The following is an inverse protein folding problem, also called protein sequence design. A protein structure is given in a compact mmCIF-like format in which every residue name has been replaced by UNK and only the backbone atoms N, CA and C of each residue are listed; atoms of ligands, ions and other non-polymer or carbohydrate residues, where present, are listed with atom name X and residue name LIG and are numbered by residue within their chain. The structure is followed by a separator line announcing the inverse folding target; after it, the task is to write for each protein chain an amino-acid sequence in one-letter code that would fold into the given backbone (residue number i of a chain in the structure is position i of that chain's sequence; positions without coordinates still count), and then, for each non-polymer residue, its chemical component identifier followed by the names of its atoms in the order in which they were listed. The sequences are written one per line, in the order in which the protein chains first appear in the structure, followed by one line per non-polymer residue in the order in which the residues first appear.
data_IF_739874983082
#
_entry.id   IF_739874983082
#
_cell.length_a   1.000
_cell.length_b   1.000
_cell.length_c   1.000
_cell.angle_alpha   90.00
_cell.angle_beta   90.00
_cell.angle_gamma   90.00
#
_symmetry.space_group_name_H-M   'P 1'
#
loop_
_entity.id
_entity.type
_entity.pdbx_description
1 polymer ?
#
# COMPACT_ATOMS: atom_id res chain seq x y z
N UNK A 1 33.97 35.71 -35.69
CA UNK A 1 32.78 35.94 -35.37
C UNK A 1 32.24 34.38 -35.83
N UNK A 2 33.23 33.07 -35.43
CA UNK A 2 32.83 31.46 -35.38
C UNK A 2 32.85 30.79 -34.26
N UNK A 3 33.32 31.24 -33.15
CA UNK A 3 33.48 30.28 -31.77
C UNK A 3 32.44 30.38 -31.14
N UNK A 4 31.05 31.56 -31.10
CA UNK A 4 30.44 31.22 -29.74
C UNK A 4 28.91 29.93 -30.83
N UNK A 5 29.14 29.71 -32.16
CA UNK A 5 28.23 28.70 -32.89
C UNK A 5 28.23 27.00 -32.20
N UNK A 6 29.20 26.80 -32.34
CA UNK A 6 29.99 25.77 -31.16
C UNK A 6 29.52 25.02 -30.12
N UNK A 7 29.63 26.32 -28.82
CA UNK A 7 28.85 26.24 -27.80
C UNK A 7 27.40 25.58 -27.48
N UNK A 8 26.47 26.61 -28.47
CA UNK A 8 25.13 26.11 -28.47
C UNK A 8 24.86 25.18 -28.79
N UNK A 9 25.33 24.16 -29.81
CA UNK A 9 25.30 23.17 -30.13
C UNK A 9 25.16 21.78 -29.14
N UNK A 10 26.32 22.15 -28.81
CA UNK A 10 26.79 21.22 -27.86
C UNK A 10 26.20 20.63 -26.34
N UNK A 11 25.47 22.18 -25.95
CA UNK A 11 24.33 22.38 -24.86
C UNK A 11 22.93 21.65 -25.14
N UNK A 12 22.55 21.80 -26.50
CA UNK A 12 21.09 21.66 -26.58
C UNK A 12 21.24 20.12 -26.84
N UNK A 13 22.68 19.24 -27.56
CA UNK A 13 22.42 17.95 -27.40
C UNK A 13 22.63 17.32 -26.27
N UNK A 14 23.18 17.58 -25.39
CA UNK A 14 23.41 17.38 -23.87
C UNK A 14 22.07 17.53 -23.30
N UNK A 15 21.02 18.36 -23.65
CA UNK A 15 20.12 18.60 -22.64
C UNK A 15 18.90 17.43 -23.72
N UNK A 16 19.02 17.47 -24.86
CA UNK A 16 18.09 16.60 -24.80
C UNK A 16 18.41 14.86 -24.91
N UNK A 17 19.79 14.76 -24.42
CA UNK A 17 19.90 13.48 -24.25
C UNK A 17 19.66 12.86 -23.12
N UNK A 18 19.69 13.65 -21.65
CA UNK A 18 19.34 13.95 -20.33
C UNK A 18 17.70 13.60 -20.34
N UNK A 19 17.11 14.57 -21.19
CA UNK A 19 15.51 14.02 -20.97
C UNK A 19 14.79 12.85 -21.75
N UNK A 20 15.55 12.06 -22.83
CA UNK A 20 15.47 10.82 -23.37
C UNK A 20 15.39 9.73 -22.17
N UNK A 21 16.61 9.85 -21.54
CA UNK A 21 17.22 9.08 -20.38
C UNK A 21 15.90 8.79 -19.53
N UNK A 22 15.66 10.26 -19.06
CA UNK A 22 15.01 10.05 -17.76
C UNK A 22 13.43 10.09 -18.26
N UNK A 23 12.79 9.30 -19.47
CA UNK A 23 11.57 9.26 -19.93
C UNK A 23 12.08 7.92 -20.47
N UNK A 24 12.84 7.06 -20.53
CA UNK A 24 13.23 6.05 -20.26
C UNK A 24 12.88 5.23 -19.51
N UNK A 25 13.63 5.40 -18.34
CA UNK A 25 13.68 5.38 -16.77
C UNK A 25 12.43 5.45 -16.26
N UNK A 26 11.71 5.83 -16.52
CA UNK A 26 10.23 6.58 -16.02
C UNK A 26 9.52 5.69 -16.35
N UNK A 27 9.29 5.17 -18.02
CA UNK A 27 8.56 4.14 -18.51
C UNK A 27 9.09 2.66 -18.14
N UNK A 28 10.03 2.60 -17.48
CA UNK A 28 10.53 1.35 -16.94
C UNK A 28 9.91 1.22 -15.42
N UNK A 29 10.04 1.66 -14.62
CA UNK A 29 9.88 1.79 -13.87
C UNK A 29 8.19 2.06 -13.44
N UNK A 30 7.78 2.54 -14.49
CA UNK A 30 6.03 2.15 -14.85
C UNK A 30 6.03 0.87 -14.98
N UNK A 31 6.36 0.19 -16.20
CA UNK A 31 5.77 -1.05 -16.44
C UNK A 31 6.42 -2.13 -15.70
N UNK A 32 7.09 -2.37 -14.60
CA UNK A 32 7.01 -2.75 -13.21
C UNK A 32 6.30 -2.38 -12.58
N UNK A 33 5.52 -1.47 -12.25
CA UNK A 33 4.57 -1.71 -11.37
C UNK A 33 3.14 -1.87 -12.05
N UNK A 34 3.17 -1.99 -13.63
CA UNK A 34 1.87 -2.45 -14.24
C UNK A 34 1.97 -3.99 -14.32
N UNK A 35 3.27 -4.65 -14.27
CA UNK A 35 3.64 -5.77 -14.40
C UNK A 35 3.19 -6.41 -12.70
N UNK A 36 3.33 -5.59 -11.34
CA UNK A 36 3.50 -6.27 -10.20
C UNK A 36 1.93 -6.03 -9.98
N UNK A 37 1.21 -5.22 -10.32
CA UNK A 37 -0.43 -5.12 -10.90
C UNK A 37 -1.09 -6.07 -11.06
N UNK A 38 -0.99 -6.41 -12.81
CA UNK A 38 -1.17 -7.52 -13.38
C UNK A 38 -1.07 -8.91 -12.58
N UNK A 39 -0.20 -8.96 -11.54
CA UNK A 39 0.24 -10.17 -11.22
C UNK A 39 -0.91 -10.02 -9.73
N UNK A 40 -0.87 -9.44 -9.53
CA UNK A 40 -1.58 -9.31 -7.45
C UNK A 40 -2.86 -8.28 -7.17
N UNK A 41 -3.14 -7.90 -8.31
CA UNK A 41 -4.35 -6.84 -8.09
C UNK A 41 -5.09 -8.06 -7.91
N UNK A 42 -5.92 -8.77 -7.21
CA UNK A 42 -6.94 -9.65 -7.13
C UNK A 42 -8.39 -8.53 -6.90
N UNK A 43 -8.10 -7.48 -6.84
CA UNK A 43 -9.48 -6.16 -6.88
C UNK A 43 -9.54 -5.89 -7.99
N UNK A 44 -9.24 -6.24 -8.75
CA UNK A 44 -9.14 -5.62 -10.27
C UNK A 44 -10.87 -6.20 -10.51
N UNK A 45 -11.27 -5.07 -11.75
CA UNK A 45 -12.78 -5.53 -12.40
C UNK A 45 -12.97 -6.84 -13.12
N UNK A 46 -11.76 -7.38 -13.33
CA UNK A 46 -12.31 -8.64 -13.79
C UNK A 46 -11.79 -10.13 -12.72
N UNK A 47 -11.38 -9.74 -11.97
CA UNK A 47 -11.10 -10.82 -10.54
C UNK A 47 -12.93 -10.92 -9.68
N UNK A 48 -12.52 -12.54 -9.73
CA UNK A 48 -14.07 -13.52 -8.94
C UNK A 48 -14.00 -12.51 -7.62
N UNK A 49 -15.42 -12.80 -7.84
CA UNK A 49 -15.69 -12.21 -6.15
C UNK A 49 -15.10 -13.54 -4.68
N UNK A 50 -14.23 -13.05 -3.87
CA UNK A 50 -13.57 -13.95 -2.76
C UNK A 50 -14.21 -13.41 -1.39
N UNK A 51 -13.60 -14.31 -0.57
CA UNK A 51 -13.34 -13.88 0.90
C UNK A 51 -11.77 -13.97 1.57
N UNK A 52 -11.27 -13.12 2.25
CA UNK A 52 -10.13 -13.01 2.85
C UNK A 52 -10.28 -12.75 4.32
N UNK A 53 -9.35 -13.67 4.99
CA UNK A 53 -8.76 -13.70 6.42
C UNK A 53 -7.52 -13.47 6.56
N UNK A 54 -7.25 -12.79 7.60
CA UNK A 54 -6.28 -12.41 8.20
C UNK A 54 -6.02 -12.30 9.60
N UNK A 55 -5.02 -12.85 10.31
CA UNK A 55 -4.44 -12.43 11.34
C UNK A 55 -3.66 -12.17 11.95
N UNK A 56 -3.14 -10.78 12.26
CA UNK A 56 -2.32 -10.59 12.60
C UNK A 56 -1.66 -10.16 14.23
N UNK A 57 -0.27 -9.42 14.51
CA UNK A 57 0.00 -8.82 15.09
C UNK A 57 0.73 -7.75 15.60
N UNK A 58 0.11 -6.61 16.06
CA UNK A 58 0.74 -5.66 16.13
C UNK A 58 1.13 -4.93 17.32
N UNK A 59 2.47 -4.11 17.46
CA UNK A 59 3.38 -3.70 18.78
C UNK A 59 2.96 -2.04 18.42
N UNK A 60 2.40 -2.33 19.58
CA UNK A 60 2.20 -0.31 19.71
C UNK A 60 3.15 0.24 20.42
N UNK A 61 2.87 1.34 20.14
CA UNK A 61 4.26 2.48 20.92
C UNK A 61 4.56 2.31 22.61
N UNK A 62 3.63 1.87 23.67
CA UNK A 62 3.89 1.16 24.43
C UNK A 62 4.57 -0.32 25.05
N UNK A 63 4.73 -0.64 23.50
CA UNK A 63 5.66 -1.92 23.44
C UNK A 63 4.54 -3.34 23.53
N UNK A 64 3.06 -3.03 23.89
CA UNK A 64 2.14 -3.99 24.13
C UNK A 64 1.38 -4.79 22.64
N UNK A 65 2.12 -6.06 22.93
CA UNK A 65 1.30 -6.67 21.64
C UNK A 65 -0.49 -7.03 22.16
N UNK A 66 -0.70 -6.27 20.53
CA UNK A 66 -2.00 -6.17 20.25
C UNK A 66 -2.21 -7.53 19.35
N UNK A 67 -3.28 -8.56 19.45
CA UNK A 67 -3.71 -9.84 18.57
C UNK A 67 -4.80 -9.53 17.64
N UNK A 68 -5.15 -9.39 16.63
CA UNK A 68 -6.16 -9.34 15.76
C UNK A 68 -6.49 -10.36 14.63
N UNK A 69 -8.10 -10.14 14.23
CA UNK A 69 -8.75 -10.68 13.23
C UNK A 69 -8.72 -9.63 12.03
N UNK A 70 -8.78 -9.91 10.46
CA UNK A 70 -9.19 -9.08 9.69
C UNK A 70 -9.57 -9.81 8.62
N UNK A 71 -11.12 -9.19 8.25
CA UNK A 71 -11.92 -10.46 7.08
C UNK A 71 -12.26 -9.35 6.14
N UNK A 72 -12.05 -9.67 4.86
CA UNK A 72 -12.70 -9.42 3.67
C UNK A 72 -13.31 -9.91 3.06
N UNK A 73 -14.71 -9.65 2.57
CA UNK A 73 -15.57 -10.04 1.78
C UNK A 73 -15.90 -9.32 -0.07
N UNK A 74 -15.11 -9.22 -0.86
CA UNK A 74 -14.87 -8.53 -2.20
C UNK A 74 -15.74 -9.29 -3.00
N UNK A 75 -16.77 -8.66 -3.69
CA UNK A 75 -17.34 -8.38 -5.11
C UNK A 75 -17.16 -7.79 -6.22
N UNK A 76 -16.95 -6.59 -5.64
CA UNK A 76 -16.57 -5.38 -6.90
C UNK A 76 -15.70 -4.06 -6.18
N UNK A 77 -15.33 -3.18 -7.48
CA UNK A 77 -15.04 -1.76 -6.46
C UNK A 77 -16.44 -0.65 -5.49
N UNK A 78 -17.37 -1.12 -5.83
CA UNK A 78 -18.43 -0.72 -5.18
C UNK A 78 -19.54 -1.70 -4.28
N UNK A 79 -18.35 -3.12 -4.18
CA UNK A 79 -19.25 -3.61 -3.63
C UNK A 79 -18.37 -4.85 -2.34
N UNK A 80 -18.02 -4.32 -1.50
CA UNK A 80 -17.34 -5.06 -0.26
C UNK A 80 -17.91 -4.80 1.24
N UNK A 81 -16.96 -5.53 1.87
CA UNK A 81 -16.86 -5.55 3.40
C UNK A 81 -15.57 -5.54 3.94
N UNK A 82 -14.97 -4.98 4.95
CA UNK A 82 -13.85 -4.91 5.36
C UNK A 82 -14.33 -5.09 7.32
N UNK A 83 -13.39 -5.85 8.07
CA UNK A 83 -13.75 -6.13 9.54
C UNK A 83 -12.58 -6.29 10.04
N UNK A 84 -11.89 -5.06 10.88
CA UNK A 84 -11.31 -6.07 11.34
C UNK A 84 -11.70 -5.37 13.31
N UNK A 85 -11.24 -6.27 13.84
CA UNK A 85 -11.13 -7.10 15.08
C UNK A 85 -9.97 -6.96 16.67
N UNK A 86 -9.57 -6.00 17.34
CA UNK A 86 -8.86 -6.51 18.22
C UNK A 86 -9.36 -6.34 19.46
N UNK A 87 -9.37 -7.20 20.28
CA UNK A 87 -9.99 -7.77 21.84
C UNK A 87 -11.45 -6.97 21.83
N UNK A 88 -11.91 -6.13 22.52
CA UNK A 88 -13.04 -5.48 22.35
C UNK A 88 -13.41 -4.24 21.42
N UNK A 89 -12.58 -4.17 20.07
CA UNK A 89 -12.49 -3.12 19.15
C UNK A 89 -12.83 -3.80 18.33
N UNK A 90 -13.64 -2.72 17.26
CA UNK A 90 -14.21 -3.46 15.97
C UNK A 90 -14.05 -2.00 15.03
N UNK A 91 -13.87 -2.27 14.05
CA UNK A 91 -14.19 -1.92 12.55
C UNK A 91 -14.66 -2.20 11.47
N UNK A 92 -15.55 -1.85 10.66
CA UNK A 92 -15.94 -2.48 9.72
C UNK A 92 -16.75 -1.55 9.03
N UNK A 93 -16.19 -1.53 7.53
CA UNK A 93 -16.13 -0.55 6.29
C UNK A 93 -16.73 -1.24 5.77
N UNK A 94 -17.68 -0.59 5.00
CA UNK A 94 -18.83 -1.23 3.71
C UNK A 94 -18.91 -0.04 2.37
N UNK A 95 -18.28 -0.66 1.16
CA UNK A 95 -18.63 -0.52 0.08
C UNK A 95 -20.07 -0.94 -0.18
N UNK A 96 -20.94 -0.26 -0.76
CA UNK A 96 -22.25 -0.48 -1.38
C UNK A 96 -22.81 0.11 -2.29
N UNK A 97 -23.48 -0.17 -3.45
CA UNK A 97 -24.42 0.32 -4.47
C UNK A 97 -24.81 1.97 -4.27
N UNK A 98 -25.13 1.97 -2.34
CA UNK A 98 -26.00 3.35 -2.35
C UNK A 98 -24.79 4.13 -1.61
N UNK A 99 -23.65 3.80 -1.18
CA UNK A 99 -22.67 4.89 -0.96
C UNK A 99 -21.71 4.18 0.38
N UNK A 100 -20.85 4.41 0.96
CA UNK A 100 -19.63 3.95 1.82
C UNK A 100 -19.94 4.28 3.22
N UNK A 101 -19.72 3.34 3.97
CA UNK A 101 -20.18 3.27 5.15
C UNK A 101 -18.90 2.70 6.50
N UNK A 102 -18.67 3.44 7.60
CA UNK A 102 -17.81 3.00 8.25
C UNK A 102 -18.49 2.98 9.81
N UNK A 103 -18.18 2.01 10.67
CA UNK A 103 -18.76 1.58 12.02
C UNK A 103 -17.58 1.18 12.87
N UNK A 104 -17.32 2.06 13.50
CA UNK A 104 -16.22 1.38 14.53
C UNK A 104 -16.98 1.60 16.23
N UNK A 105 -16.69 0.69 17.04
CA UNK A 105 -17.12 0.46 18.24
C UNK A 105 -15.37 -0.28 19.03
N UNK A 106 -16.49 -0.05 20.67
CA UNK A 106 -15.14 -0.08 21.19
C UNK A 106 -13.96 1.09 21.51
N UNK A 107 -12.71 1.18 21.97
CA UNK A 107 -11.45 1.48 22.19
C UNK A 107 -11.05 1.92 20.81
N UNK A 108 -10.44 3.26 20.43
CA UNK A 108 -9.72 3.59 19.40
C UNK A 108 -8.41 2.21 18.64
N UNK A 109 -8.81 2.25 17.48
CA UNK A 109 -7.67 0.91 17.35
C UNK A 109 -6.64 1.80 16.95
N UNK A 110 -5.03 1.34 17.71
CA UNK A 110 -4.02 1.62 17.25
C UNK A 110 -3.71 2.03 15.31
N UNK A 111 -2.52 2.61 15.54
CA UNK A 111 -2.35 3.60 13.73
C UNK A 111 -1.79 2.49 13.01
N UNK A 112 -0.80 1.85 13.32
CA UNK A 112 -0.25 0.61 12.86
C UNK A 112 -1.36 -0.86 12.45
N UNK A 113 -2.52 -0.97 13.45
CA UNK A 113 -3.65 -1.85 12.88
C UNK A 113 -4.48 -0.90 12.23
N UNK A 114 -4.68 0.09 11.89
CA UNK A 114 -5.96 1.08 10.83
C UNK A 114 -5.18 0.85 10.10
N UNK A 115 -3.61 0.65 9.24
CA UNK A 115 -3.55 0.40 8.54
C UNK A 115 -2.98 -0.53 8.08
N UNK A 116 -3.38 -1.42 8.32
CA UNK A 116 -3.47 -3.62 8.13
C UNK A 116 -4.35 -3.55 6.47
N UNK A 117 -5.63 -2.95 6.80
CA UNK A 117 -5.81 -3.00 5.42
C UNK A 117 -5.03 -2.52 4.35
N UNK A 118 -4.79 -1.22 4.20
CA UNK A 118 -4.41 -0.49 3.19
C UNK A 118 -2.85 -1.55 2.90
N UNK A 119 -2.22 -2.05 3.82
CA UNK A 119 -1.07 -3.01 3.62
C UNK A 119 -1.06 -4.40 2.46
N UNK A 120 -2.25 -4.75 2.79
CA UNK A 120 -2.98 -5.76 1.80
C UNK A 120 -3.45 -5.37 0.29
N UNK A 121 -3.48 -4.48 0.15
CA UNK A 121 -3.60 -3.65 -1.16
C UNK A 121 -2.42 -3.47 -2.16
N UNK A 122 -2.44 -4.20 -2.81
CA UNK A 122 -0.41 -4.30 -3.20
C UNK A 122 0.23 -3.60 -4.31
N UNK A 123 -1.21 -2.96 -4.78
CA UNK A 123 -0.80 -1.92 -6.16
C UNK A 123 -1.81 -1.28 -6.03
N UNK A 124 -1.81 0.04 -5.03
CA UNK A 124 -2.67 1.12 -4.95
C UNK A 124 -2.66 1.73 -6.03
N UNK A 125 -3.67 2.36 -6.77
CA UNK A 125 -3.74 3.68 -7.53
C UNK A 125 -2.73 4.74 -7.96
N UNK A 126 -2.76 5.44 -6.70
CA UNK A 126 -1.96 6.45 -6.16
C UNK A 126 -0.12 6.12 -6.61
N UNK A 127 0.33 4.61 -6.96
CA UNK A 127 1.44 4.72 -7.62
C UNK A 127 1.65 5.21 -8.73
N UNK A 128 0.52 5.34 -9.98
CA UNK A 128 0.41 6.23 -10.58
C UNK A 128 0.90 7.44 -10.83
N UNK A 129 0.88 8.02 -9.81
CA UNK A 129 0.99 9.46 -9.86
C UNK A 129 2.46 10.00 -9.10
N UNK A 130 3.50 9.29 -9.09
CA UNK A 130 4.62 9.38 -8.76
C UNK A 130 5.50 9.50 -9.84
N UNK A 131 6.62 10.99 -9.77
CA UNK A 131 7.89 10.20 -10.46
C UNK A 131 8.74 9.45 -10.12
N UNK A 132 9.38 8.78 -10.82
CA UNK A 132 10.49 7.37 -10.09
C UNK A 132 11.66 8.19 -10.64
N UNK A 133 12.31 7.82 -9.65
CA UNK A 133 14.43 7.74 -10.10
C UNK A 133 14.64 6.37 -11.07
N UNK A 134 15.73 6.23 -11.57
CA UNK A 134 16.54 5.11 -12.45
C UNK A 134 15.84 4.17 -10.77
N UNK A 135 15.76 2.91 -12.18
CA UNK A 135 15.47 1.83 -11.48
C UNK A 135 16.71 1.40 -10.86
N UNK A 136 16.77 0.40 -9.75
CA UNK A 136 18.00 -0.43 -9.32
C UNK A 136 18.11 -1.36 -8.96
N UNK A 137 19.01 -2.51 -9.29
CA UNK A 137 19.41 -3.54 -8.99
C UNK A 137 20.03 -4.15 -7.40
N UNK A 138 19.76 -4.85 -7.06
CA UNK A 138 20.10 -5.33 -5.61
C UNK A 138 20.31 -7.04 -5.22
N UNK A 139 21.34 -7.66 -4.72
CA UNK A 139 20.74 -8.70 -4.00
C UNK A 139 21.03 -8.63 -2.51
N UNK A 140 20.23 -9.27 -2.16
CA UNK A 140 19.43 -9.04 -0.65
C UNK A 140 19.25 -10.74 -0.20
N UNK A 141 20.66 -11.09 0.36
CA UNK A 141 20.66 -12.66 1.04
C UNK A 141 20.64 -13.50 -0.24
N UNK A 142 21.07 -13.43 -1.04
CA UNK A 142 20.76 -14.39 -2.49
C UNK A 142 19.66 -13.77 -3.02
N UNK A 143 18.70 -13.36 -2.71
CA UNK A 143 17.50 -12.97 -3.15
C UNK A 143 17.70 -11.85 -4.65
N UNK A 144 18.14 -11.49 -6.01
CA UNK A 144 17.70 -10.95 -6.63
C UNK A 144 16.43 -9.63 -7.02
N UNK A 145 16.62 -8.61 -6.80
CA UNK A 145 15.38 -7.90 -6.37
C UNK A 145 15.84 -6.65 -7.40
N UNK A 146 14.43 -5.68 -7.63
CA UNK A 146 14.59 -4.16 -8.49
C UNK A 146 13.45 -3.20 -7.77
N UNK A 147 14.52 -2.37 -7.50
CA UNK A 147 13.41 -1.42 -6.58
C UNK A 147 13.14 -0.45 -7.34
N UNK A 148 12.31 0.50 -7.68
CA UNK A 148 11.82 2.17 -7.88
C UNK A 148 11.64 2.92 -6.70
N UNK A 149 12.41 3.97 -6.43
CA UNK A 149 12.53 5.31 -5.65
C UNK A 149 11.40 6.28 -6.37
N UNK A 150 10.16 6.82 -5.44
CA UNK A 150 9.77 7.98 -6.09
C UNK A 150 10.82 9.50 -6.12
N UNK A 151 10.50 10.11 -6.90
CA UNK A 151 11.21 11.57 -6.80
C UNK A 151 10.82 11.74 -5.15
N UNK A 152 11.40 12.75 -4.43
CA UNK A 152 11.16 13.52 -3.45
C UNK A 152 9.65 14.43 -3.70
N UNK A 153 8.56 14.36 -2.52
CA UNK A 153 8.04 15.01 -2.46
C UNK A 153 8.13 16.72 -2.15
N UNK A 154 7.20 17.19 -2.02
CA UNK A 154 7.40 18.80 -1.58
C UNK A 154 8.02 18.73 0.14
N UNK A 155 7.80 17.35 0.36
CA UNK A 155 8.74 17.91 1.90
C UNK A 155 9.83 16.67 1.89
N UNK A 156 9.99 16.23 1.06
CA UNK A 156 11.22 15.61 0.74
C UNK A 156 11.13 13.65 0.97
N UNK A 157 9.92 13.69 0.88
CA UNK A 157 9.39 12.14 1.19
C UNK A 157 9.60 11.29 0.22
N UNK A 158 10.51 10.00 -0.14
CA UNK A 158 10.25 9.19 -0.81
C UNK A 158 9.74 7.89 -0.47
N UNK A 159 8.88 7.64 -1.61
CA UNK A 159 8.55 5.50 -1.21
C UNK A 159 9.74 4.67 -1.99
N UNK A 160 10.12 4.12 -1.43
CA UNK A 160 10.74 2.57 -1.98
C UNK A 160 10.11 1.73 -2.61
N UNK A 161 9.83 1.14 -3.69
CA UNK A 161 9.55 -0.36 -3.78
C UNK A 161 10.04 -1.20 -4.60
N UNK A 162 10.41 -2.51 -3.81
CA UNK A 162 11.27 -3.39 -3.97
C UNK A 162 10.25 -4.54 -4.59
N UNK A 163 10.78 -5.40 -5.73
CA UNK A 163 10.37 -6.36 -6.53
C UNK A 163 11.27 -7.54 -6.83
N UNK A 164 10.60 -8.50 -6.39
CA UNK A 164 11.47 -10.10 -7.10
C UNK A 164 11.56 -10.18 -8.50
N UNK A 165 13.01 -9.87 -8.63
CA UNK A 165 13.76 -9.78 -10.44
C UNK A 165 13.04 -10.43 -11.23
N UNK A 166 13.02 -11.82 -10.60
CA UNK A 166 12.43 -13.10 -11.76
C UNK A 166 10.93 -12.33 -11.79
N UNK A 167 10.09 -13.29 -10.92
CA UNK A 167 8.77 -12.48 -10.82
C UNK A 167 7.55 -11.07 -11.35
N UNK A 168 8.45 -10.73 -10.73
CA UNK A 168 7.82 -8.93 -10.80
C UNK A 168 6.80 -8.57 -9.14
N UNK A 169 6.67 -9.66 -8.51
CA UNK A 169 6.00 -9.92 -7.39
C UNK A 169 6.67 -9.01 -6.53
N UNK A 170 6.16 -7.95 -6.10
CA UNK A 170 6.13 -6.91 -5.23
C UNK A 170 6.89 -7.76 -3.46
N UNK A 171 8.47 -7.09 -3.19
CA UNK A 171 8.54 -8.15 -1.83
C UNK A 171 8.47 -7.06 -0.85
N UNK A 172 8.91 -5.35 -0.84
CA UNK A 172 9.04 -4.30 0.24
C UNK A 172 8.40 -3.34 -0.54
N UNK A 173 7.72 -2.39 0.70
CA UNK A 173 7.31 -1.36 0.27
C UNK A 173 7.94 -0.56 1.47
N UNK A 174 8.70 0.84 1.47
CA UNK A 174 9.10 1.64 2.53
C UNK A 174 8.37 2.78 2.56
N UNK A 175 7.70 3.26 3.35
CA UNK A 175 7.40 4.85 3.26
C UNK A 175 7.88 5.77 4.55
N UNK A 176 8.00 7.01 4.09
CA UNK A 176 8.39 7.71 4.84
C UNK A 176 7.30 7.62 6.03
N UNK A 177 7.95 8.22 7.71
CA UNK A 177 7.06 8.35 8.71
C UNK A 177 7.62 8.95 9.57
N UNK A 178 6.97 9.96 10.12
CA UNK A 178 7.49 10.48 11.65
C UNK A 178 7.42 9.60 12.59
N UNK A 179 8.71 9.82 13.11
CA UNK A 179 9.23 9.90 14.66
C UNK A 179 9.83 10.39 15.24
N UNK A 180 8.71 11.96 15.96
CA UNK A 180 8.75 12.97 16.85
C UNK A 180 9.11 14.00 15.91
N UNK A 181 10.36 14.60 15.68
CA UNK A 181 10.75 15.53 14.63
C UNK A 181 11.21 15.28 13.46
N UNK A 182 11.79 13.72 13.67
CA UNK A 182 12.77 13.75 12.38
C UNK A 182 11.98 12.84 11.36
N UNK A 183 12.26 12.33 10.38
CA UNK A 183 11.82 11.16 9.50
C UNK A 183 12.43 9.93 10.13
N UNK A 184 11.58 8.87 9.52
CA UNK A 184 12.56 7.33 9.58
C UNK A 184 11.64 7.02 8.74
N UNK A 185 11.65 5.60 8.70
CA UNK A 185 11.50 4.28 7.63
C UNK A 185 10.44 3.59 8.45
N UNK A 186 9.39 3.68 7.46
CA UNK A 186 8.49 2.39 7.98
C UNK A 186 8.45 1.18 6.96
N UNK A 187 9.02 0.34 6.44
CA UNK A 187 9.33 -0.57 5.38
C UNK A 187 8.28 -2.04 6.34
N UNK A 188 7.37 -2.75 4.53
CA UNK A 188 6.74 -4.20 4.68
C UNK A 188 7.06 -4.67 3.83
N UNK A 189 7.64 -6.05 4.37
CA UNK A 189 7.94 -6.69 3.72
C UNK A 189 6.79 -8.37 3.12
N UNK A 190 6.45 -8.59 2.05
CA UNK A 190 5.70 -9.77 1.36
C UNK A 190 6.69 -10.93 1.44
N UNK A 191 5.53 -11.74 1.86
CA UNK A 191 6.47 -13.08 1.48
C UNK A 191 5.54 -14.14 1.32
N UNK A 192 5.88 -15.33 1.32
CA UNK A 192 4.96 -16.78 0.82
C UNK A 192 3.98 -16.37 -0.23
N UNK A 193 4.51 -15.85 -1.30
CA UNK A 193 3.41 -15.70 -2.43
C UNK A 193 2.66 -17.36 -3.04
N UNK A 194 0.93 -17.06 -2.63
CA UNK A 194 0.30 -17.92 -3.25
C UNK A 194 -0.69 -17.66 -4.74
N UNK A 195 -1.04 -18.55 -5.12
CA UNK A 195 -1.87 -18.45 -6.56
C UNK A 195 -3.21 -18.44 -6.06
N UNK A 196 -3.96 -17.40 -5.91
CA UNK A 196 -5.22 -17.75 -6.25
C UNK A 196 -5.92 -17.24 -7.39
N UNK A 197 -6.46 -18.04 -7.91
CA UNK A 197 -7.13 -17.83 -9.40
C UNK A 197 -5.78 -17.84 -10.16
N UNK A 198 -6.25 -16.44 -10.80
CA UNK A 198 -4.87 -16.07 -12.26
C UNK A 198 -3.62 -15.01 -11.14
N UNK A 199 -4.51 -14.33 -10.00
CA UNK A 199 -3.02 -13.84 -9.47
C UNK A 199 -2.54 -14.40 -8.19
N UNK A 200 -1.48 -13.25 -8.06
CA UNK A 200 -0.51 -14.46 -6.48
C UNK A 200 -0.64 -13.30 -5.61
N UNK A 201 -0.52 -14.08 -4.55
CA UNK A 201 -1.72 -13.17 -3.34
C UNK A 201 -0.28 -13.25 -2.20
N UNK A 202 0.11 -12.57 -1.13
CA UNK A 202 1.39 -13.03 -0.31
C UNK A 202 0.34 -13.62 0.75
N UNK A 203 0.85 -14.75 1.32
CA UNK A 203 0.39 -15.07 2.63
C UNK A 203 0.98 -14.71 4.06
N UNK A 204 2.33 -13.82 3.80
CA UNK A 204 3.01 -13.45 5.24
C UNK A 204 3.13 -11.38 4.23
N UNK A 205 3.36 -10.88 5.57
CA UNK A 205 3.10 -9.62 5.64
C UNK A 205 4.19 -8.96 7.35
N UNK A 206 5.02 -8.42 7.02
CA UNK A 206 5.87 -8.07 7.78
C UNK A 206 6.41 -6.89 8.20
N UNK A 207 6.04 -5.65 8.82
CA UNK A 207 6.38 -4.14 8.82
C UNK A 207 7.14 -3.69 10.10
N UNK A 208 8.68 -3.31 9.56
CA UNK A 208 9.54 -2.55 10.66
C UNK A 208 9.18 -0.97 10.57
N UNK A 209 10.01 -0.01 11.67
CA UNK A 209 9.77 0.76 11.78
C UNK A 209 11.57 1.03 11.97
N UNK A 210 12.37 1.27 11.38
CA UNK A 210 13.64 1.55 11.84
C UNK A 210 14.19 0.69 12.15
N UNK A 211 13.72 -0.89 11.67
CA UNK A 211 14.41 -2.24 11.90
C UNK A 211 13.86 -2.76 13.10
N UNK A 212 12.97 -2.12 13.70
CA UNK A 212 12.19 -2.75 15.14
C UNK A 212 10.19 -3.55 14.48
N UNK A 213 10.18 -4.87 14.65
CA UNK A 213 9.02 -4.96 14.13
C UNK A 213 7.81 -4.22 15.24
N UNK A 214 7.25 -3.74 14.31
CA UNK A 214 6.06 -3.37 14.47
C UNK A 214 4.21 -3.58 14.43
N UNK A 215 4.39 -5.08 13.03
CA UNK A 215 3.11 -5.66 12.67
C UNK A 215 3.94 -7.10 11.72
N UNK A 216 2.98 -7.74 12.32
CA UNK A 216 3.19 -9.21 11.30
C UNK A 216 1.71 -9.75 10.87
N UNK A 217 1.50 -9.97 9.69
CA UNK A 217 0.37 -10.70 9.33
C UNK A 217 0.41 -11.77 8.45
N UNK A 218 -0.27 -12.47 8.87
CA UNK A 218 -0.69 -14.17 8.12
C UNK A 218 -2.15 -13.84 7.30
N UNK A 219 -2.33 -14.00 6.28
CA UNK A 219 -3.15 -14.40 5.21
C UNK A 219 -3.57 -16.13 5.57
N UNK A 220 -4.50 -16.49 6.87
CA UNK A 220 -5.25 -17.51 6.53
C UNK A 220 -6.07 -18.23 5.84
N UNK A 221 -7.09 -17.34 5.44
CA UNK A 221 -7.66 -17.97 3.74
C UNK A 221 -7.88 -16.68 3.25
N UNK A 222 -8.07 -17.53 1.88
CA UNK A 222 -8.51 -16.40 0.46
C UNK A 222 -8.95 -17.42 -0.18
N UNK A 223 -10.51 -17.25 -0.15
CA UNK A 223 -11.52 -18.08 -1.33
C UNK A 223 -12.20 -17.76 -2.14
N UNK A 224 -12.37 -18.13 -2.99
CA UNK A 224 -13.44 -17.64 -4.25
C UNK A 224 -14.76 -18.00 -3.27
N UNK A 225 -15.77 -16.85 -3.36
CA UNK A 225 -17.03 -16.48 -2.54
C UNK A 225 -18.35 -16.34 -3.90
N UNK A 226 -18.48 -16.88 -4.82
CA UNK A 226 -19.25 -16.82 -5.98
C UNK A 226 -20.50 -15.88 -6.04
N UNK A 227 -21.25 -16.04 -4.77
CA UNK A 227 -22.26 -15.97 -4.27
C UNK A 227 -22.23 -15.22 -2.62
N UNK A 228 -21.71 -14.33 -2.17
CA UNK A 228 -21.62 -14.10 -0.63
C UNK A 228 -23.28 -13.05 -0.77
N UNK A 229 -23.36 -13.20 0.51
CA UNK A 229 -24.46 -13.00 1.44
C UNK A 229 -25.11 -11.14 1.23
N UNK A 230 -26.07 -11.04 0.12
CA UNK A 230 -26.31 -9.68 -0.16
C UNK A 230 -25.90 -8.73 1.15
N UNK A 231 -26.81 -9.00 2.23
CA UNK A 231 -26.64 -8.88 3.57
C UNK A 231 -25.81 -8.15 4.53
N UNK A 232 -24.25 -8.46 3.59
CA UNK A 232 -23.07 -8.28 4.10
C UNK A 232 -22.75 -6.37 3.62
N UNK A 233 -23.68 -6.21 2.88
CA UNK A 233 -22.91 -5.33 2.04
C UNK A 233 -23.97 -4.30 2.31
N UNK A 234 -24.97 -3.49 3.01
CA UNK A 234 -25.68 -2.97 3.40
C UNK A 234 -24.74 -2.23 4.35
N UNK A 235 -25.99 -0.81 4.79
CA UNK A 235 -25.53 0.15 5.89
C UNK A 235 -25.59 -0.73 7.25
N UNK A 236 -23.95 -0.70 8.08
CA UNK A 236 -24.60 -1.34 9.26
C UNK A 236 -25.37 -0.82 10.26
N UNK A 237 -25.52 -1.01 11.27
CA UNK A 237 -26.66 -0.23 12.52
C UNK A 237 -25.64 0.48 13.01
N UNK A 238 -25.91 2.00 12.90
CA UNK A 238 -24.81 3.14 13.76
C UNK A 238 -23.43 3.28 12.77
N UNK A 239 -24.07 3.31 11.59
CA UNK A 239 -22.68 3.49 10.76
C UNK A 239 -22.96 4.55 10.29
N UNK A 240 -21.67 5.58 10.60
CA UNK A 240 -21.50 6.50 9.87
C UNK A 240 -21.39 6.69 7.79
N UNK A 241 -21.86 7.82 7.43
CA UNK A 241 -21.42 7.33 6.06
C UNK A 241 -20.18 8.32 6.03
N UNK A 242 -19.38 7.67 5.11
CA UNK A 242 -18.33 8.21 4.42
C UNK A 242 -18.27 9.13 3.32
N UNK A 243 -18.17 10.03 2.75
CA UNK A 243 -18.65 11.14 1.86
C UNK A 243 -17.63 10.25 0.72
N UNK A 244 -17.62 10.80 -0.47
CA UNK A 244 -16.98 10.43 -2.13
C UNK A 244 -15.49 10.35 -1.80
N UNK A 245 -14.91 11.07 -0.79
CA UNK A 245 -13.80 10.94 -0.98
C UNK A 245 -12.57 10.09 -0.33
N UNK A 246 -13.56 9.19 0.70
CA UNK A 246 -12.88 8.02 0.61
C UNK A 246 -12.24 6.98 -0.79
N UNK A 247 -12.91 7.29 -1.46
CA UNK A 247 -12.68 6.45 -2.44
C UNK A 247 -11.21 6.70 -3.09
N UNK A 248 -10.13 7.20 -2.24
CA UNK A 248 -8.71 7.48 -2.51
C UNK A 248 -8.68 6.66 -0.53
N UNK A 249 -7.79 5.61 -1.33
CA UNK A 249 -7.00 4.99 0.15
C UNK A 249 -5.95 6.24 0.39
N UNK A 250 -5.91 6.73 1.56
CA UNK A 250 -5.43 8.05 2.67
C UNK A 250 -3.67 7.55 1.88
N UNK A 251 -3.30 8.44 1.53
CA UNK A 251 -2.05 7.72 1.05
C UNK A 251 -1.52 7.83 2.48
N UNK A 252 -0.03 6.79 2.53
CA UNK A 252 0.24 6.78 4.09
C UNK A 252 0.66 8.28 4.71
N UNK A 253 0.77 9.31 4.00
CA UNK A 253 1.01 10.52 4.53
C UNK A 253 -0.39 11.76 5.01
N UNK A 254 -1.04 11.09 4.65
CA UNK A 254 -2.23 11.82 5.50
C UNK A 254 -2.62 11.09 6.62
N UNK A 255 -1.67 10.86 7.65
CA UNK A 255 -1.85 10.72 8.80
C UNK A 255 -2.75 11.73 9.61
N UNK A 256 -3.54 11.92 10.63
CA UNK A 256 -4.03 12.99 10.82
C UNK A 256 -2.66 13.25 11.80
N UNK A 257 -2.43 14.62 12.28
CA UNK A 257 -1.41 15.40 12.85
C UNK A 257 -2.02 15.24 14.53
N UNK A 258 -1.24 14.26 15.30
CA UNK A 258 -1.19 14.29 16.59
C UNK A 258 -1.96 15.25 16.96
N UNK A 259 -3.32 14.90 17.40
CA UNK A 259 -4.03 15.88 18.24
C UNK A 259 -3.46 16.98 19.01
N UNK A 260 -2.77 18.25 18.83
CA UNK A 260 -2.54 19.42 19.30
C UNK A 260 -2.92 19.46 20.37
N UNK A 261 -2.97 19.27 21.31
CA UNK A 261 -3.32 19.74 23.00
C UNK A 261 -4.29 18.85 23.96
N UNK A 262 -3.66 18.07 24.66
CA UNK A 262 -4.17 18.15 26.12
C UNK A 262 -3.50 18.55 26.93
N UNK A 263 -3.09 19.50 27.50
CA UNK A 263 -2.49 20.39 28.17
C UNK A 263 -2.52 19.45 29.65
N UNK A 264 -1.14 18.67 30.13
CA UNK A 264 -1.63 18.17 31.71
C UNK A 264 -2.08 19.35 32.87
#
# INVERSE_FOLDING_TARGET
MKVCAVFLLTAVVTLLSAVSVAEDEQSKAQGLLERARSLSDIRSPSAPAFRLKATFTAITRDLSTLEGTYTETWVSNTQWRRETVVGASRRVEVGGATGHWLLKSGPLLPDEVQRFSSLLELSPSWWQEFTFQPTTDHDVNGIAIRCVITSAGENGERYALCFYRESGLLMQITTPTRIGERLGDYSCLYANYQKFWQYFFPRELRCLQEGHRKLEGKVVELSLDPLPDPALFVKPAGAIELGNEADHPIPPHHLPEPDRGFPF
#
